data_IF_922643709664
#
_entry.id   IF_922643709664
#
_cell.length_a   1.000
_cell.length_b   1.000
_cell.length_c   1.000
_cell.angle_alpha   90.00
_cell.angle_beta   90.00
_cell.angle_gamma   90.00
#
_symmetry.space_group_name_H-M   'P 1'
#
loop_
_entity.id
_entity.type
_entity.pdbx_description
1 polymer ?
#
# COMPACT_ATOMS: atom_id res chain seq x y z
N UNK A 1 8.76 -8.94 8.67
CA UNK A 1 8.06 -7.45 8.88
C UNK A 1 6.80 -7.64 7.80
N UNK A 2 5.64 -6.54 8.17
CA UNK A 2 4.71 -6.40 7.36
C UNK A 2 5.10 -4.47 7.13
N UNK A 3 4.87 -4.50 5.61
CA UNK A 3 5.45 -3.45 4.65
C UNK A 3 3.96 -3.15 4.13
N UNK A 4 3.42 -1.62 4.61
CA UNK A 4 2.79 -1.02 3.90
C UNK A 4 3.27 -0.17 2.86
N UNK A 5 3.03 -0.13 1.41
CA UNK A 5 3.47 0.78 0.28
C UNK A 5 2.03 1.33 -0.47
N UNK A 6 2.21 2.78 -0.67
CA UNK A 6 1.53 3.77 -1.23
C UNK A 6 1.39 3.71 -2.21
N UNK A 7 0.00 3.72 -3.24
CA UNK A 7 -0.15 3.47 -4.43
C UNK A 7 0.20 5.16 -5.39
N UNK A 8 -0.53 5.90 -5.25
CA UNK A 8 -0.46 7.38 -6.10
C UNK A 8 0.84 7.97 -5.30
N UNK A 9 1.50 8.27 -6.57
CA UNK A 9 2.68 9.32 -6.33
C UNK A 9 3.92 8.63 -5.30
N UNK A 10 3.84 7.26 -4.63
CA UNK A 10 4.56 6.92 -4.77
C UNK A 10 4.94 5.22 -5.44
N UNK A 11 4.19 4.18 -5.50
CA UNK A 11 4.44 3.32 -6.29
C UNK A 11 4.84 3.71 -7.74
N UNK A 12 3.49 4.39 -8.09
CA UNK A 12 3.60 5.13 -9.38
C UNK A 12 4.56 5.82 -10.45
N UNK A 13 5.57 6.32 -9.19
CA UNK A 13 6.41 7.22 -9.29
C UNK A 13 7.97 6.85 -10.02
N UNK A 14 7.73 5.34 -9.91
CA UNK A 14 8.73 4.62 -10.57
C UNK A 14 8.33 2.98 -10.15
N UNK A 15 7.53 2.19 -11.02
CA UNK A 15 6.94 1.39 -11.10
C UNK A 15 7.87 -0.06 -10.86
N UNK A 16 8.68 -0.15 -11.58
CA UNK A 16 9.61 -0.67 -12.00
C UNK A 16 11.31 -0.96 -10.79
N UNK A 17 11.40 0.29 -10.08
CA UNK A 17 12.02 0.27 -9.28
C UNK A 17 11.18 -0.18 -8.00
N UNK A 18 9.81 0.30 -7.58
CA UNK A 18 9.27 -0.75 -6.33
C UNK A 18 8.97 -1.95 -7.01
N UNK A 19 8.90 -2.20 -7.60
CA UNK A 19 8.70 -4.11 -8.26
C UNK A 19 9.59 -4.55 -7.45
N UNK A 20 10.68 -4.49 -8.16
CA UNK A 20 12.45 -4.75 -7.74
C UNK A 20 12.28 -4.65 -6.04
N UNK A 21 11.86 -3.87 -5.45
CA UNK A 21 11.90 -3.66 -4.01
C UNK A 21 11.01 -4.27 -3.29
N UNK A 22 9.94 -4.68 -3.75
CA UNK A 22 8.71 -5.53 -3.43
C UNK A 22 9.27 -6.73 -3.28
N UNK A 23 10.32 -7.74 -4.67
CA UNK A 23 10.14 -8.61 -5.42
C UNK A 23 11.24 -9.13 -4.18
N UNK A 24 12.52 -7.92 -3.79
CA UNK A 24 13.57 -8.04 -2.49
C UNK A 24 12.67 -8.82 -1.18
N UNK A 25 12.01 -7.73 -0.65
CA UNK A 25 11.59 -7.61 0.30
C UNK A 25 10.71 -8.97 0.42
N UNK A 26 10.10 -9.13 -0.37
CA UNK A 26 9.01 -10.63 0.03
C UNK A 26 10.60 -11.91 -0.15
N UNK A 27 11.60 -12.22 -1.54
CA UNK A 27 12.87 -12.79 -0.96
C UNK A 27 13.38 -13.23 0.21
N UNK A 28 13.11 -11.66 1.00
CA UNK A 28 13.81 -11.98 2.61
C UNK A 28 12.89 -11.81 3.44
N UNK A 29 11.43 -12.60 3.04
CA UNK A 29 10.91 -13.16 3.96
C UNK A 29 10.19 -11.92 4.69
N UNK A 30 9.69 -11.06 4.03
CA UNK A 30 9.00 -10.02 4.31
C UNK A 30 7.50 -9.73 3.58
N UNK A 31 6.70 -9.80 4.56
CA UNK A 31 5.00 -9.50 3.91
C UNK A 31 5.13 -8.24 3.25
N UNK A 32 4.43 -7.45 2.08
CA UNK A 32 4.40 -6.30 1.34
C UNK A 32 3.01 -6.53 1.05
N UNK A 33 2.32 -5.41 1.55
CA UNK A 33 0.96 -5.15 1.23
C UNK A 33 0.61 -2.95 0.76
N UNK A 34 -0.25 -3.56 -0.60
CA UNK A 34 -0.69 -2.45 -1.00
C UNK A 34 -1.52 -1.16 -0.04
N UNK A 35 -1.43 -0.40 0.49
CA UNK A 35 -2.45 1.12 1.20
C UNK A 35 -2.54 2.02 0.35
N UNK A 36 -3.86 1.87 0.11
CA UNK A 36 -4.02 3.20 -0.83
C UNK A 36 -5.08 3.84 -0.37
N UNK A 37 -5.57 5.58 -0.61
CA UNK A 37 -6.57 6.00 -0.23
C UNK A 37 -7.93 5.87 -1.51
N UNK A 38 -7.63 5.57 -2.57
CA UNK A 38 -8.68 5.09 -3.66
C UNK A 38 -9.88 4.39 -2.84
N UNK A 39 -10.85 4.61 -3.40
CA UNK A 39 -11.83 3.51 -3.26
C UNK A 39 -11.80 2.08 -4.09
N UNK A 40 -12.17 0.87 -3.69
CA UNK A 40 -12.40 0.04 -4.58
C UNK A 40 -12.81 0.02 -6.10
N UNK A 41 -13.63 0.57 -6.61
CA UNK A 41 -14.08 1.11 -8.14
C UNK A 41 -12.94 1.38 -8.65
N UNK A 42 -11.75 2.13 -7.88
CA UNK A 42 -11.15 3.45 -8.50
C UNK A 42 -9.66 2.14 -8.31
N UNK A 43 -10.11 1.11 -8.38
CA UNK A 43 -8.84 0.16 -7.72
C UNK A 43 -8.19 -0.81 -9.37
N UNK A 44 -9.02 -1.07 -10.25
CA UNK A 44 -8.87 -1.85 -11.73
C UNK A 44 -7.42 -1.81 -11.82
N UNK A 45 -6.51 -0.72 -12.00
CA UNK A 45 -5.28 -0.35 -12.72
C UNK A 45 -4.13 -1.38 -11.20
N UNK A 46 -4.54 -0.53 -9.74
CA UNK A 46 -3.60 -1.18 -8.75
C UNK A 46 -3.96 -2.74 -8.99
N UNK A 47 -4.58 -3.44 -9.29
CA UNK A 47 -5.19 -4.90 -9.26
C UNK A 47 -4.33 -5.91 -10.61
N UNK A 48 -4.27 -4.78 -11.63
CA UNK A 48 -3.22 -5.25 -12.66
C UNK A 48 -2.04 -5.41 -12.17
N UNK A 49 -1.76 -4.28 -11.76
CA UNK A 49 -0.25 -3.58 -11.35
C UNK A 49 0.62 -4.73 -10.44
N UNK A 50 -0.41 -4.98 -9.12
CA UNK A 50 -0.06 -5.28 -8.38
C UNK A 50 -0.19 -6.57 -7.22
N UNK A 51 -1.67 -6.87 -7.88
CA UNK A 51 -2.46 -8.07 -7.51
C UNK A 51 -1.71 -9.22 -7.14
N UNK A 52 -0.28 -9.65 -8.44
CA UNK A 52 0.36 -10.73 -7.74
C UNK A 52 1.54 -10.51 -7.46
N UNK A 53 2.32 -9.25 -7.06
CA UNK A 53 3.18 -8.55 -6.54
C UNK A 53 3.07 -8.48 -4.88
N UNK A 54 1.95 -8.18 -4.48
CA UNK A 54 1.93 -8.19 -3.14
C UNK A 54 0.77 -9.10 -2.45
N UNK A 55 1.08 -9.39 -0.89
CA UNK A 55 -0.19 -10.48 -0.54
C UNK A 55 -1.70 -9.53 -0.74
N UNK A 56 -1.78 -8.33 -0.38
CA UNK A 56 -3.08 -7.90 0.06
C UNK A 56 -2.88 -6.44 -0.67
N UNK A 57 -3.99 -6.08 -1.39
CA UNK A 57 -4.55 -4.44 -1.78
C UNK A 57 -5.27 -4.21 -0.74
N UNK A 58 -5.52 -2.88 -0.03
CA UNK A 58 -6.37 -2.12 0.81
C UNK A 58 -7.02 -0.72 0.27
N UNK A 59 -7.78 -0.59 0.41
CA UNK A 59 -8.66 0.35 -0.43
C UNK A 59 -9.15 1.16 1.26
N UNK A 60 -8.84 1.83 1.35
CA UNK A 60 -9.52 2.94 2.46
C UNK A 60 -10.39 3.58 2.28
N UNK A 61 -10.75 3.99 0.93
CA UNK A 61 -11.74 4.44 1.21
C UNK A 61 -11.84 6.04 1.00
N UNK A 62 -10.44 6.77 0.87
CA UNK A 62 -10.13 8.45 1.98
C UNK A 62 -10.08 8.39 3.61
N UNK A 63 -10.31 6.79 3.85
CA UNK A 63 -9.83 6.66 5.70
C UNK A 63 -8.17 7.27 5.53
N UNK A 64 -8.00 7.45 6.87
CA UNK A 64 -6.73 7.36 7.26
C UNK A 64 -6.19 6.13 7.49
N UNK A 65 -5.29 5.83 7.00
CA UNK A 65 -4.30 4.31 6.80
C UNK A 65 -4.15 3.97 7.69
N UNK A 66 -3.42 4.27 8.90
CA UNK A 66 -3.24 3.81 9.54
C UNK A 66 -4.58 3.02 11.18
N UNK A 67 -5.30 3.58 10.76
CA UNK A 67 -6.69 3.65 11.87
C UNK A 67 -7.16 2.21 11.24
N UNK A 68 -7.47 2.46 9.45
CA UNK A 68 -8.23 1.53 8.84
C UNK A 68 -7.88 0.29 8.88
N UNK A 69 -5.82 -0.17 8.30
CA UNK A 69 -5.70 -0.65 8.80
C UNK A 69 -5.48 -1.47 10.14
N UNK A 70 -5.66 -1.47 10.46
CA UNK A 70 -5.56 -1.63 12.34
C UNK A 70 -7.05 -2.11 12.48
N UNK A 71 -7.81 -1.71 11.94
CA UNK A 71 -9.22 -2.33 12.21
C UNK A 71 -9.70 -3.25 11.37
N UNK A 72 -8.77 -3.32 9.97
CA UNK A 72 -8.75 -4.60 9.53
C UNK A 72 -8.03 -5.59 9.73
N UNK A 73 -7.09 -5.81 11.12
CA UNK A 73 -6.25 -6.78 11.31
C UNK A 73 -5.12 -6.62 10.85
N UNK A 74 -4.47 -5.18 10.00
CA UNK A 74 -3.22 -5.20 9.22
C UNK A 74 -2.60 -4.09 9.88
N UNK A 75 -1.53 -4.45 10.66
CA UNK A 75 -0.20 -3.92 11.66
C UNK A 75 1.00 -3.46 10.92
N UNK A 76 1.43 -2.36 9.85
CA UNK A 76 2.71 -2.54 9.08
C UNK A 76 3.65 -2.41 10.12
N UNK A 77 4.82 -3.23 10.25
CA UNK A 77 6.16 -2.17 10.83
C UNK A 77 6.69 -1.55 10.41
N UNK A 78 6.78 -1.03 8.92
CA UNK A 78 6.78 0.24 7.73
C UNK A 78 6.27 0.62 6.67
N UNK A 79 6.40 1.96 6.89
CA UNK A 79 5.32 2.78 5.73
C UNK A 79 5.93 3.22 4.84
N UNK A 80 5.98 3.12 3.46
CA UNK A 80 6.47 3.66 2.57
C UNK A 80 5.08 4.61 1.30
N UNK A 81 5.50 6.05 1.96
CA UNK A 81 4.04 6.66 1.65
C UNK A 81 5.16 8.28 1.13
N UNK A 82 4.98 8.98 0.23
CA UNK A 82 5.15 10.39 -0.50
C UNK A 82 4.19 11.29 0.61
N UNK A 83 3.12 10.73 1.15
CA UNK A 83 2.28 11.97 1.87
C UNK A 83 1.90 11.11 3.14
N UNK A 84 2.62 10.94 3.96
CA UNK A 84 2.75 10.26 5.30
C UNK A 84 1.53 10.85 6.09
N UNK A 85 1.30 12.49 5.83
CA UNK A 85 -0.15 12.80 6.89
C UNK A 85 -1.67 11.98 6.34
N UNK A 86 -1.55 11.12 5.08
CA UNK A 86 -2.59 10.31 4.82
C UNK A 86 -2.60 8.98 5.55
N UNK A 87 -1.18 9.16 6.50
CA UNK A 87 -1.50 7.61 7.35
C UNK A 87 -2.25 8.00 9.08
N UNK A 88 -2.52 9.41 9.03
CA UNK A 88 -3.38 9.92 10.42
C UNK A 88 -4.62 10.96 10.15
N UNK A 89 -4.77 11.15 8.67
CA UNK A 89 -6.29 12.22 8.66
C UNK A 89 -6.27 11.36 7.41
N UNK A 90 -8.26 11.47 7.28
CA UNK A 90 -9.15 11.26 5.89
C UNK A 90 -9.07 12.56 4.98
N UNK A 91 -8.88 12.06 3.92
CA UNK A 91 -8.95 12.85 2.61
C UNK A 91 -10.79 13.66 2.61
N UNK A 92 -10.73 14.62 2.47
CA UNK A 92 -11.70 15.47 2.43
C UNK A 92 -12.60 15.19 0.99
#
# INVERSE_FOLDING_TARGET
MLIAIDYDETYTRDPEFWDLVIALAVQRGHSVICATMRHEHEGNEIILMLGKKVERIIFTGRKAKHLFLQQVGYYPSVWIDDSPHWLFQDAL
#
